data_IF_325928211684
#
_entry.id   IF_325928211684
#
_cell.length_a   1.000
_cell.length_b   1.000
_cell.length_c   1.000
_cell.angle_alpha   90.00
_cell.angle_beta   90.00
_cell.angle_gamma   90.00
#
_symmetry.space_group_name_H-M   'P 1'
#
loop_
_entity.id
_entity.type
_entity.pdbx_description
1 polymer ?
#
# COMPACT_ATOMS: atom_id res chain seq x y z
N UNK A 1 -13.51 -0.32 10.43
CA UNK A 1 -13.18 0.04 8.52
C UNK A 1 -12.59 -1.38 8.11
N UNK A 2 -12.84 -2.01 6.59
CA UNK A 2 -12.12 -3.04 6.22
C UNK A 2 -10.32 -2.38 6.19
N UNK A 3 -9.53 -3.83 6.20
CA UNK A 3 -8.13 -3.12 6.00
C UNK A 3 -8.10 -2.90 5.19
N UNK A 4 -6.67 -2.11 4.75
CA UNK A 4 -6.30 -1.51 3.39
C UNK A 4 -6.47 -3.22 1.82
N UNK A 5 -5.86 -4.10 2.44
CA UNK A 5 -5.58 -4.75 1.29
C UNK A 5 -7.05 -5.84 1.46
N UNK A 6 -8.17 -5.03 1.95
CA UNK A 6 -9.55 -5.86 1.63
C UNK A 6 -10.10 -4.85 1.13
N UNK A 7 -9.66 -3.37 0.91
CA UNK A 7 -10.41 -2.48 0.01
C UNK A 7 -10.46 -2.45 -1.71
N UNK A 8 -11.43 -2.49 -2.43
CA UNK A 8 -11.02 -1.98 -3.86
C UNK A 8 -10.23 -0.69 -4.12
N UNK A 9 -9.44 -0.73 -4.96
CA UNK A 9 -9.06 0.54 -5.94
C UNK A 9 -9.91 1.65 -5.57
N UNK A 10 -10.61 1.06 -5.83
CA UNK A 10 -11.74 2.52 -6.03
C UNK A 10 -12.10 3.08 -4.54
N UNK A 11 -12.39 2.34 -3.38
CA UNK A 11 -12.32 2.94 -1.98
C UNK A 11 -11.00 3.56 -1.29
N UNK A 12 -9.80 2.66 -2.02
CA UNK A 12 -8.92 3.03 -1.43
C UNK A 12 -8.61 4.56 -1.98
N UNK A 13 -8.79 4.92 -3.63
CA UNK A 13 -8.56 6.51 -4.11
C UNK A 13 -9.58 7.34 -3.66
N UNK A 14 -10.61 6.92 -3.13
CA UNK A 14 -11.86 7.50 -2.75
C UNK A 14 -11.51 7.86 -1.18
N UNK A 15 -10.60 7.29 -0.41
CA UNK A 15 -10.11 7.63 1.08
C UNK A 15 -8.57 8.25 0.53
N UNK A 16 -7.89 8.12 -0.29
CA UNK A 16 -6.77 9.54 -0.54
C UNK A 16 -7.24 10.75 -0.93
N UNK A 17 -8.27 10.63 -1.98
CA UNK A 17 -8.90 12.05 -2.14
C UNK A 17 -9.41 12.59 -1.08
N UNK A 18 -10.10 12.30 -0.29
CA UNK A 18 -10.70 12.53 1.04
C UNK A 18 -9.73 13.19 1.86
N UNK A 19 -8.51 12.60 2.10
CA UNK A 19 -7.66 12.86 2.76
C UNK A 19 -7.38 12.05 3.89
N UNK A 20 -8.53 11.07 3.88
CA UNK A 20 -8.81 10.00 5.12
C UNK A 20 -7.42 8.68 5.06
N UNK A 21 -6.21 8.70 3.89
CA UNK A 21 -5.21 7.94 3.76
C UNK A 21 -4.78 8.75 2.91
N UNK A 22 -3.28 8.51 3.66
CA UNK A 22 -2.04 9.04 2.13
C UNK A 22 -2.02 7.64 1.56
N UNK A 23 -1.33 7.84 0.21
CA UNK A 23 -0.62 6.64 -0.57
C UNK A 23 0.56 6.08 -0.16
N UNK A 24 1.37 7.07 0.76
CA UNK A 24 2.54 6.01 1.40
C UNK A 24 1.94 5.45 2.57
N UNK A 25 0.59 5.34 3.20
CA UNK A 25 -0.13 4.94 3.91
C UNK A 25 -0.33 3.70 3.34
N UNK A 26 -1.29 3.57 2.43
CA UNK A 26 -1.66 2.91 1.63
C UNK A 26 -0.49 1.31 1.15
N UNK A 27 0.83 1.91 0.57
CA UNK A 27 1.98 1.52 0.40
C UNK A 27 2.38 0.35 1.59
N UNK A 28 2.67 1.27 2.77
CA UNK A 28 3.07 0.58 3.90
C UNK A 28 2.20 -0.50 4.15
N UNK A 29 1.12 -0.37 4.69
CA UNK A 29 -0.41 -1.48 4.57
C UNK A 29 -0.17 -2.57 3.72
N UNK A 30 0.29 -2.22 2.43
CA UNK A 30 0.80 -3.30 1.81
C UNK A 30 2.08 -4.06 1.69
N UNK A 31 3.01 -3.67 2.08
CA UNK A 31 4.57 -4.24 2.44
C UNK A 31 4.33 -4.82 3.50
N UNK A 32 3.47 -4.25 4.82
CA UNK A 32 3.64 -4.70 6.21
C UNK A 32 2.83 -6.24 5.74
N UNK A 33 2.11 -6.62 4.80
CA UNK A 33 0.86 -7.62 4.83
C UNK A 33 2.19 -8.67 3.95
N UNK A 34 2.92 -7.91 2.82
CA UNK A 34 3.52 -9.07 2.14
C UNK A 34 4.78 -9.10 2.94
N UNK A 35 5.27 -8.63 4.19
CA UNK A 35 6.38 -8.85 4.84
C UNK A 35 6.07 -10.13 6.04
N UNK A 36 4.47 -10.15 6.17
CA UNK A 36 3.71 -11.24 7.08
C UNK A 36 3.53 -12.70 6.51
N UNK A 37 3.08 -12.77 4.91
CA UNK A 37 2.74 -13.62 4.64
C UNK A 37 3.55 -14.65 3.22
N UNK A 38 4.48 -13.68 2.84
CA UNK A 38 4.97 -14.35 1.68
C UNK A 38 6.41 -15.22 1.91
N UNK A 39 6.68 -15.18 3.40
CA UNK A 39 7.19 -16.45 3.19
C UNK A 39 6.81 -17.45 3.72
N UNK A 40 5.46 -17.52 3.58
CA UNK A 40 4.73 -18.86 3.08
C UNK A 40 4.15 -19.17 2.22
N UNK A 41 3.50 -18.09 1.46
CA UNK A 41 2.58 -17.78 -0.03
C UNK A 41 3.82 -18.34 -1.15
N UNK A 42 5.19 -17.47 -0.85
CA UNK A 42 6.03 -17.73 -1.95
C UNK A 42 5.63 -16.84 -3.01
N UNK A 43 4.81 -15.84 -2.94
CA UNK A 43 4.04 -14.81 -4.58
C UNK A 43 5.04 -13.59 -4.73
N UNK A 44 6.27 -13.18 -4.22
CA UNK A 44 7.09 -12.55 -4.33
C UNK A 44 8.57 -13.19 -5.30
N UNK A 45 9.25 -12.85 -5.92
CA UNK A 45 10.44 -12.58 -6.02
C UNK A 45 11.39 -12.10 -5.44
N UNK A 46 10.71 -10.66 -5.78
CA UNK A 46 11.92 -9.52 -5.38
C UNK A 46 10.55 -8.23 -4.77
N UNK A 47 10.85 -7.99 -3.47
CA UNK A 47 10.33 -7.02 -3.18
C UNK A 47 11.06 -5.09 -2.92
N UNK A 48 10.88 -4.44 -3.50
CA UNK A 48 11.58 -3.23 -3.85
C UNK A 48 10.91 -2.35 -2.64
N UNK A 49 11.06 -1.55 -1.62
CA UNK A 49 10.09 -1.18 -0.62
C UNK A 49 10.15 0.10 -0.48
N UNK A 50 11.63 0.57 -0.60
CA UNK A 50 11.92 1.92 -0.72
C UNK A 50 11.74 2.79 -1.95
N UNK A 51 11.58 1.77 -2.83
CA UNK A 51 11.42 2.69 -4.38
C UNK A 51 9.72 2.42 -4.36
N UNK A 52 8.82 2.20 -3.72
CA UNK A 52 7.13 2.18 -3.46
C UNK A 52 7.30 3.26 -2.78
N UNK A 53 8.12 2.97 -2.11
CA UNK A 53 7.60 4.63 -0.84
C UNK A 53 8.12 5.96 -1.57
N UNK A 54 8.99 5.90 -2.22
CA UNK A 54 9.30 7.00 -2.54
C UNK A 54 8.32 7.64 -3.68
N UNK A 55 8.06 6.32 -4.62
CA UNK A 55 6.67 6.45 -5.71
C UNK A 55 5.41 7.10 -4.77
N UNK A 56 4.85 6.60 -3.68
CA UNK A 56 3.76 6.76 -2.98
C UNK A 56 4.33 8.08 -2.47
N UNK A 57 5.41 8.61 -2.05
CA UNK A 57 5.49 10.40 -1.46
C UNK A 57 5.60 11.08 -2.64
N UNK A 58 5.80 10.67 -3.74
CA UNK A 58 5.33 11.89 -4.63
C UNK A 58 4.09 12.13 -5.29
N UNK A 59 3.64 10.89 -4.81
CA UNK A 59 2.00 11.09 -5.07
C UNK A 59 1.52 12.19 -4.44
N UNK A 60 1.27 11.67 -2.87
CA UNK A 60 1.37 12.64 -1.73
C UNK A 60 1.46 14.16 -1.95
N UNK A 61 2.44 14.18 -2.34
CA UNK A 61 3.16 15.80 -2.90
C UNK A 61 2.59 16.17 -4.18
N UNK A 62 1.59 15.63 -4.83
CA UNK A 62 1.22 16.27 -5.89
C UNK A 62 -0.60 16.74 -5.66
#
# INVERSE_FOLDING_TARGET
>A
MKPVHHQSACELLQAQEAGELSAVRITEACLDRIGKLDGSVHAFISVRPERALEQAKSIDER
#
